data_IF_691375263878
#
_entry.id   IF_691375263878
#
_cell.length_a   1.000
_cell.length_b   1.000
_cell.length_c   1.000
_cell.angle_alpha   90.00
_cell.angle_beta   90.00
_cell.angle_gamma   90.00
#
_symmetry.space_group_name_H-M   'P 1'
#
loop_
_entity.id
_entity.type
_entity.pdbx_description
1 polymer ?
#
# COMPACT_ATOMS: atom_id res chain seq x y z
N UNK A 1 0.18 20.16 -10.46
CA UNK A 1 0.35 19.04 -9.35
C UNK A 1 1.27 18.00 -9.63
N UNK A 2 2.06 17.41 -9.66
CA UNK A 2 2.69 16.17 -10.42
C UNK A 2 2.60 14.70 -9.92
N UNK A 3 1.59 13.85 -10.18
CA UNK A 3 1.27 12.64 -9.40
C UNK A 3 1.76 11.18 -10.81
N UNK A 4 2.34 10.59 -9.62
CA UNK A 4 3.55 9.26 -10.24
C UNK A 4 2.63 8.00 -9.59
N UNK A 5 2.52 7.05 -10.18
CA UNK A 5 3.07 5.59 -10.16
C UNK A 5 4.02 5.09 -10.29
N UNK A 6 4.79 4.17 -9.33
CA UNK A 6 5.98 3.41 -9.53
C UNK A 6 5.71 1.74 -9.27
N UNK A 7 6.18 0.91 -9.69
CA UNK A 7 6.19 -0.26 -9.33
C UNK A 7 7.73 -0.52 -8.76
N UNK A 8 8.30 -0.75 -7.14
CA UNK A 8 9.07 -0.79 -6.87
C UNK A 8 9.06 -2.35 -5.91
N UNK A 9 10.10 -3.07 -5.62
CA UNK A 9 10.07 -4.19 -4.94
C UNK A 9 9.73 -3.91 -3.25
N UNK A 10 9.16 -5.24 -3.25
CA UNK A 10 8.54 -4.58 -1.93
C UNK A 10 9.95 -5.24 -0.43
N UNK A 11 10.26 -3.45 -0.14
CA UNK A 11 11.11 -4.00 0.99
C UNK A 11 10.96 -5.25 2.10
N UNK A 12 9.93 -4.97 2.42
CA UNK A 12 9.63 -5.98 3.85
C UNK A 12 9.04 -7.34 3.59
N UNK A 13 8.58 -7.62 2.02
CA UNK A 13 7.85 -8.65 2.18
C UNK A 13 9.37 -9.71 0.56
N UNK A 14 10.05 -10.45 0.60
CA UNK A 14 10.73 -10.50 -0.29
C UNK A 14 10.57 -11.09 -1.59
N UNK A 15 11.20 -11.03 -2.94
CA UNK A 15 10.42 -11.39 -3.92
C UNK A 15 8.52 -10.91 -4.29
N UNK A 16 8.17 -9.46 -3.79
CA UNK A 16 6.74 -9.70 -3.59
C UNK A 16 7.13 -8.16 -4.34
N UNK A 17 6.10 -7.22 -5.26
CA UNK A 17 6.25 -5.81 -5.90
C UNK A 17 5.22 -5.07 -5.23
N UNK A 18 5.52 -4.09 -5.07
CA UNK A 18 4.30 -3.06 -4.43
C UNK A 18 4.26 -1.56 -5.57
N UNK A 19 3.06 -1.14 -5.69
CA UNK A 19 2.64 -0.22 -6.72
C UNK A 19 2.52 1.33 -5.50
N UNK A 20 3.42 2.27 -5.81
CA UNK A 20 3.70 3.58 -4.80
C UNK A 20 3.01 4.54 -5.52
N UNK A 21 1.92 5.49 -4.73
CA UNK A 21 1.52 6.68 -5.58
C UNK A 21 2.75 7.50 -4.70
N UNK A 22 3.03 8.71 -5.60
CA UNK A 22 3.70 9.54 -5.66
C UNK A 22 2.25 11.04 -5.82
N UNK A 23 2.71 11.96 -4.86
CA UNK A 23 1.86 13.39 -5.61
C UNK A 23 2.84 14.54 -4.95
N UNK A 24 3.48 15.72 -6.06
CA UNK A 24 4.36 16.23 -5.95
C UNK A 24 5.80 16.07 -5.07
N UNK A 25 6.45 14.86 -5.43
CA UNK A 25 7.54 14.40 -5.15
C UNK A 25 7.68 13.69 -3.66
N UNK A 26 6.42 13.28 -3.13
CA UNK A 26 6.43 12.83 -1.93
C UNK A 26 5.64 11.46 -1.56
N UNK A 27 5.93 10.41 -1.42
CA UNK A 27 5.45 8.82 -0.69
C UNK A 27 4.14 9.68 -0.43
N UNK A 28 2.48 9.25 -0.99
CA UNK A 28 1.55 8.91 -0.62
C UNK A 28 0.94 7.83 -0.18
N UNK A 29 1.21 7.19 -1.06
CA UNK A 29 0.99 5.15 -0.73
C UNK A 29 1.12 4.28 -1.36
N UNK A 30 1.48 3.27 -0.37
CA UNK A 30 1.46 1.75 -1.21
C UNK A 30 0.63 0.85 -1.29
N UNK A 31 0.45 0.25 -2.13
CA UNK A 31 -0.79 -1.26 -2.72
C UNK A 31 0.31 -2.44 -2.88
N UNK A 32 -0.41 -3.35 -2.32
CA UNK A 32 0.60 -4.35 -2.45
C UNK A 32 -0.34 -5.72 -2.38
N UNK A 33 -0.13 -7.38 -2.18
CA UNK A 33 -1.00 -8.26 -2.05
C UNK A 33 -0.82 -8.42 -1.01
N UNK A 34 -2.03 -8.77 -0.70
CA UNK A 34 -2.02 -9.68 1.28
C UNK A 34 -2.60 -10.88 1.16
N UNK A 35 -2.68 -12.01 1.99
CA UNK A 35 -3.05 -13.28 2.18
C UNK A 35 -4.87 -13.01 1.78
N UNK A 36 -5.75 -11.91 2.96
CA UNK A 36 -6.93 -12.21 2.46
C UNK A 36 -7.41 -11.06 1.06
N UNK A 37 -6.47 -10.39 0.02
CA UNK A 37 -6.69 -9.65 -0.70
C UNK A 37 -5.34 -8.60 -1.07
N UNK A 38 -5.90 -6.99 -1.25
CA UNK A 38 -4.76 -5.77 -1.86
C UNK A 38 -4.73 -5.78 -0.14
N UNK A 39 -3.30 -4.91 0.05
CA UNK A 39 -3.66 -4.34 0.87
C UNK A 39 -3.19 -2.67 0.58
N UNK A 40 -3.59 -1.38 1.13
CA UNK A 40 -3.35 -0.24 0.71
C UNK A 40 -2.44 0.34 2.30
N UNK A 41 -1.83 0.64 2.20
CA UNK A 41 -0.79 1.48 3.22
C UNK A 41 -0.89 3.09 2.99
N UNK A 42 -0.93 4.20 3.75
CA UNK A 42 -0.66 5.51 3.52
C UNK A 42 -0.25 6.39 4.95
N UNK A 43 0.37 6.86 5.34
CA UNK A 43 0.69 7.73 6.77
C UNK A 43 -0.42 9.13 6.69
N UNK A 44 -1.22 9.01 5.64
CA UNK A 44 -2.51 10.03 5.60
C UNK A 44 -3.43 9.47 5.40
N UNK A 45 -3.57 8.31 5.46
CA UNK A 45 -4.89 7.24 5.81
C UNK A 45 -5.56 7.98 7.00
N UNK A 46 -7.43 8.46 6.44
CA UNK A 46 -7.84 8.64 7.97
C UNK A 46 -8.99 7.71 8.14
N UNK A 47 -9.52 7.35 9.60
CA UNK A 47 -10.01 6.35 9.88
C UNK A 47 -9.94 5.15 10.21
N UNK A 48 -8.38 4.68 9.77
CA UNK A 48 -8.37 3.49 10.19
C UNK A 48 -6.65 3.94 11.66
N UNK A 49 -6.36 2.94 11.95
CA UNK A 49 -5.11 2.88 13.33
C UNK A 49 -3.91 2.00 12.47
N UNK A 50 -2.37 2.76 13.09
CA UNK A 50 -1.08 2.12 12.81
C UNK A 50 -1.59 0.99 13.26
N UNK A 51 -1.02 -0.45 13.19
CA UNK A 51 -0.81 -1.57 13.52
C UNK A 51 1.08 -1.89 14.08
N UNK A 52 1.00 -2.18 15.18
CA UNK A 52 2.32 -2.81 15.14
C UNK A 52 3.24 -1.81 15.00
N UNK A 53 3.54 -0.41 14.82
CA UNK A 53 4.58 0.21 14.33
C UNK A 53 4.53 0.00 12.40
N UNK A 54 3.67 -0.36 12.01
CA UNK A 54 3.18 -0.13 10.35
C UNK A 54 2.23 1.44 10.50
N UNK A 55 2.30 1.91 9.29
CA UNK A 55 1.41 3.00 8.40
C UNK A 55 0.05 2.34 8.41
N UNK A 56 -0.87 3.57 8.55
CA UNK A 56 -1.76 2.81 8.88
C UNK A 56 -2.55 2.28 7.27
N UNK A 57 -3.57 1.59 7.47
CA UNK A 57 -3.61 0.60 6.36
C UNK A 57 -5.14 -0.02 6.36
N UNK A 58 -5.45 -0.47 4.87
CA UNK A 58 -6.40 -1.19 4.96
C UNK A 58 -6.20 -2.42 4.07
N UNK A 59 -6.92 -3.28 4.21
CA UNK A 59 -6.71 -4.21 3.75
C UNK A 59 -8.33 -4.38 2.85
N UNK A 60 -8.30 -4.49 1.69
CA UNK A 60 -9.19 -4.75 0.40
C UNK A 60 -9.79 -6.03 0.35
N UNK A 61 -10.84 -7.19 1.09
CA UNK A 61 -10.75 -8.55 0.46
C UNK A 61 -11.26 -8.82 -1.04
N UNK A 62 -10.70 -10.00 -1.46
CA UNK A 62 -11.36 -9.74 -2.57
C UNK A 62 -12.00 -11.28 -2.41
N UNK A 63 -13.30 -11.21 -2.75
CA UNK A 63 -13.90 -12.53 -2.79
C UNK A 63 -13.97 -13.23 -4.77
N UNK A 64 -13.42 -14.25 -4.78
CA UNK A 64 -13.60 -14.52 -6.30
C UNK A 64 -12.33 -15.48 -6.47
N UNK A 65 -12.25 -16.80 -7.80
CA UNK A 65 -11.45 -16.91 -7.32
C UNK A 65 -9.93 -16.27 -8.20
N UNK A 66 -8.94 -15.83 -7.71
CA UNK A 66 -7.74 -15.30 -8.00
C UNK A 66 -6.51 -15.94 -8.38
#
# INVERSE_FOLDING_TARGET
MAEEFKVKPHTTLPGKEMVEYWRDGKFVAGIYPHQDGIRVVSKYMVGTKPDGGFPAAVVVELAGPY
#
